data_IF_371790948125
#
_entry.id   IF_371790948125
#
_cell.length_a   1.000
_cell.length_b   1.000
_cell.length_c   1.000
_cell.angle_alpha   90.00
_cell.angle_beta   90.00
_cell.angle_gamma   90.00
#
_symmetry.space_group_name_H-M   'P 1'
#
loop_
_entity.id
_entity.type
_entity.pdbx_description
1 polymer ?
#
# COMPACT_ATOMS: atom_id res chain seq x y z
N UNK A 1 -6.13 -23.47 -3.09
CA UNK A 1 -5.96 -23.16 -1.57
C UNK A 1 -4.98 -21.38 -1.22
N UNK A 2 -5.68 -20.52 -1.00
CA UNK A 2 -5.30 -19.61 -0.57
C UNK A 2 -4.40 -19.99 0.68
N UNK A 3 -3.25 -19.15 0.74
CA UNK A 3 -2.38 -18.62 1.60
C UNK A 3 -2.84 -17.61 2.35
N UNK A 4 -3.27 -17.97 3.54
CA UNK A 4 -3.42 -16.37 4.63
C UNK A 4 -2.02 -15.69 4.04
N UNK A 5 -2.96 -14.43 3.89
CA UNK A 5 -2.32 -13.43 3.59
C UNK A 5 -2.43 -12.36 5.31
N UNK A 6 -1.17 -12.75 5.95
CA UNK A 6 -1.31 -12.14 7.12
C UNK A 6 -0.51 -10.69 6.56
N UNK A 7 -0.65 -9.09 6.64
CA UNK A 7 0.07 -8.17 6.84
C UNK A 7 0.58 -7.48 7.94
N UNK A 8 1.94 -7.30 7.65
CA UNK A 8 2.53 -6.28 8.96
C UNK A 8 2.52 -5.12 8.34
N UNK A 9 2.02 -4.09 8.87
CA UNK A 9 1.78 -2.66 8.59
C UNK A 9 2.58 -1.84 10.15
N UNK A 10 3.26 -0.87 9.77
CA UNK A 10 3.94 0.16 10.69
C UNK A 10 2.87 1.46 11.05
N UNK A 11 2.60 1.28 12.01
CA UNK A 11 1.63 2.59 12.14
C UNK A 11 2.30 3.70 13.15
N UNK A 12 2.35 5.08 13.38
CA UNK A 12 2.19 5.93 14.36
C UNK A 12 0.96 6.15 14.66
N UNK A 13 0.06 6.20 15.81
CA UNK A 13 -0.77 7.01 16.15
C UNK A 13 -1.15 8.33 16.91
N UNK A 14 -1.90 9.18 16.93
CA UNK A 14 -2.25 10.34 17.73
C UNK A 14 -2.00 10.28 18.93
N UNK A 15 -1.66 11.33 19.71
CA UNK A 15 -1.70 10.62 20.84
C UNK A 15 -2.78 10.01 22.17
N UNK A 16 -4.14 11.37 21.79
CA UNK A 16 -5.19 10.03 21.90
C UNK A 16 -5.98 9.06 21.39
N UNK A 17 -4.89 8.25 20.71
CA UNK A 17 -5.72 7.72 19.72
C UNK A 17 -4.42 6.19 19.99
N UNK A 18 -5.35 5.02 20.10
CA UNK A 18 -4.42 4.07 20.13
C UNK A 18 -4.73 2.45 19.51
N UNK A 19 -4.04 1.82 19.39
CA UNK A 19 -4.84 0.63 18.87
C UNK A 19 -6.22 -0.07 18.74
N UNK A 20 -6.56 0.20 20.34
CA UNK A 20 -8.14 -0.18 20.63
C UNK A 20 -9.36 0.69 20.18
N UNK A 21 -8.85 2.39 19.89
CA UNK A 21 -9.42 2.94 18.84
C UNK A 21 -9.24 2.43 17.58
N UNK A 22 -8.11 2.56 16.87
CA UNK A 22 -7.76 1.84 15.96
C UNK A 22 -8.81 0.75 15.33
N UNK A 23 -8.88 -0.46 16.70
CA UNK A 23 -9.09 -1.55 15.73
C UNK A 23 -10.94 -1.50 16.10
N UNK A 24 -11.61 -1.09 16.85
CA UNK A 24 -12.85 -0.23 16.88
C UNK A 24 -13.43 0.34 15.51
N UNK A 25 -12.66 1.36 15.40
CA UNK A 25 -12.93 2.01 14.13
C UNK A 25 -12.67 1.44 12.87
N UNK A 26 -11.57 0.28 12.57
CA UNK A 26 -11.55 -0.33 11.60
C UNK A 26 -12.48 -1.33 11.73
N UNK A 27 -12.83 -1.74 12.40
CA UNK A 27 -14.37 -3.07 12.64
C UNK A 27 -15.36 -2.27 12.44
N UNK A 28 -15.57 -1.06 12.38
CA UNK A 28 -17.12 -0.02 12.24
C UNK A 28 -16.61 -0.12 10.46
N UNK A 29 -15.55 0.42 10.35
CA UNK A 29 -15.29 0.54 8.65
C UNK A 29 -15.87 -0.70 8.00
N UNK A 30 -15.35 -2.12 8.26
CA UNK A 30 -15.21 -3.37 7.59
C UNK A 30 -16.85 -3.74 7.76
N UNK A 31 -17.77 -3.13 8.49
CA UNK A 31 -19.01 -3.48 8.97
C UNK A 31 -19.71 -2.86 8.32
N UNK A 32 -19.50 -1.85 7.95
CA UNK A 32 -20.74 -0.92 7.23
C UNK A 32 -19.53 0.64 6.84
N UNK A 33 -19.10 -0.07 5.74
CA UNK A 33 -17.66 1.07 4.41
C UNK A 33 -18.88 2.36 4.36
N UNK A 34 -19.91 2.30 4.01
CA UNK A 34 -20.50 3.28 4.65
C UNK A 34 -20.61 4.22 5.63
N UNK A 35 -22.07 4.89 5.96
CA UNK A 35 -22.90 5.23 7.21
C UNK A 35 -21.60 5.59 8.48
N UNK A 36 -21.63 5.02 9.23
CA UNK A 36 -20.85 4.69 10.56
C UNK A 36 -19.32 4.61 9.87
N UNK A 37 -19.15 3.49 9.02
CA UNK A 37 -17.54 3.58 8.90
C UNK A 37 -17.23 4.37 7.95
N UNK A 38 -17.68 5.16 7.25
CA UNK A 38 -16.95 6.40 6.56
C UNK A 38 -16.71 7.17 8.04
N UNK A 39 -16.92 7.75 8.77
CA UNK A 39 -16.70 8.17 10.05
C UNK A 39 -15.67 8.43 10.89
N UNK A 40 -15.25 6.43 10.52
CA UNK A 40 -14.82 5.55 11.51
C UNK A 40 -13.08 5.66 10.41
N UNK A 41 -13.55 5.79 8.81
CA UNK A 41 -11.74 5.59 8.40
C UNK A 41 -11.72 6.51 8.09
N UNK A 42 -12.57 8.09 8.16
CA UNK A 42 -11.80 9.68 8.60
C UNK A 42 -10.99 9.73 9.91
N UNK A 43 -11.39 9.47 10.77
CA UNK A 43 -10.66 9.20 11.82
C UNK A 43 -9.37 8.47 11.76
N UNK A 44 -9.23 7.39 11.34
CA UNK A 44 -8.70 6.29 11.36
C UNK A 44 -7.04 7.54 10.19
N UNK A 45 -7.77 7.85 9.31
CA UNK A 45 -6.53 8.53 8.27
C UNK A 45 -6.22 9.59 9.06
N UNK A 46 -7.15 10.53 10.16
CA UNK A 46 -6.79 11.92 10.90
C UNK A 46 -5.66 11.64 11.30
N UNK A 47 -5.84 10.70 12.11
CA UNK A 47 -5.52 9.86 13.84
C UNK A 47 -4.25 8.64 13.42
N UNK A 48 -4.19 8.45 12.14
CA UNK A 48 -3.17 7.37 12.00
C UNK A 48 -1.94 7.96 11.03
N UNK A 49 -0.81 7.87 10.88
CA UNK A 49 0.33 8.29 10.35
C UNK A 49 1.31 6.58 9.94
N UNK A 50 0.37 5.69 9.10
CA UNK A 50 0.98 5.31 8.35
C UNK A 50 2.29 5.13 7.95
N UNK A 51 2.88 4.01 7.58
CA UNK A 51 4.54 4.02 7.53
C UNK A 51 5.18 3.21 6.38
N UNK A 52 3.97 2.52 5.36
CA UNK A 52 4.21 1.56 4.71
C UNK A 52 4.21 -0.07 5.81
N UNK A 53 4.18 -1.13 5.13
CA UNK A 53 4.15 -2.46 5.36
C UNK A 53 4.22 -3.43 4.43
N UNK A 54 4.29 -4.83 4.38
CA UNK A 54 4.34 -6.02 3.64
C UNK A 54 3.60 -7.30 3.79
N UNK A 55 3.28 -7.30 2.70
CA UNK A 55 2.84 -8.90 2.93
C UNK A 55 3.27 -10.16 3.36
N UNK A 56 2.65 -10.95 4.04
CA UNK A 56 3.52 -12.24 4.60
C UNK A 56 4.45 -12.82 3.58
N UNK A 57 5.86 -13.44 4.00
CA UNK A 57 6.76 -13.71 2.58
C UNK A 57 7.28 -12.65 1.81
N UNK A 58 7.19 -11.12 1.87
CA UNK A 58 7.60 -10.05 1.52
C UNK A 58 8.35 -9.33 2.67
N UNK A 59 9.90 -9.04 2.00
CA UNK A 59 10.83 -8.13 2.86
C UNK A 59 10.81 -6.55 2.57
N UNK A 60 11.27 -5.57 3.51
CA UNK A 60 11.04 -4.10 3.30
C UNK A 60 12.08 -3.23 4.01
N UNK A 61 11.93 -2.07 4.14
CA UNK A 61 12.22 -1.20 5.30
C UNK A 61 12.09 0.60 5.19
N UNK A 62 12.11 0.38 6.45
CA UNK A 62 10.81 1.75 6.70
C UNK A 62 11.60 2.72 7.18
N UNK A 63 11.95 3.88 6.62
CA UNK A 63 12.60 5.14 7.48
C UNK A 63 11.76 5.87 8.29
N UNK A 64 11.98 5.60 9.44
CA UNK A 64 10.97 5.94 10.94
C UNK A 64 11.04 8.00 10.86
N UNK A 65 10.44 8.33 10.78
CA UNK A 65 10.50 9.92 10.57
C UNK A 65 11.26 10.91 11.57
N UNK A 66 11.20 10.61 13.22
CA UNK A 66 11.65 10.76 14.22
C UNK A 66 11.33 10.06 15.51
N UNK A 67 12.11 9.88 16.34
CA UNK A 67 12.03 9.47 17.90
C UNK A 67 10.79 9.22 17.89
N UNK A 68 10.35 8.35 18.81
CA UNK A 68 8.95 8.01 19.47
C UNK A 68 8.86 6.40 19.29
N UNK A 69 7.75 6.35 20.34
CA UNK A 69 6.58 4.78 19.85
C UNK A 69 5.78 4.25 18.50
N UNK A 70 6.01 3.73 17.96
CA UNK A 70 5.41 2.88 16.73
C UNK A 70 4.68 1.63 17.28
N UNK A 71 3.40 1.64 16.31
CA UNK A 71 3.21 -0.16 16.49
C UNK A 71 2.81 -0.35 15.07
N UNK A 72 3.65 -1.77 15.43
CA UNK A 72 3.52 -3.30 14.08
C UNK A 72 2.27 -3.75 14.69
N UNK A 73 1.33 -3.49 13.64
CA UNK A 73 -0.21 -4.00 13.07
C UNK A 73 0.03 -5.47 12.32
N UNK A 74 -0.16 -6.22 12.50
CA UNK A 74 -0.35 -7.90 12.02
C UNK A 74 -1.89 -8.33 11.51
N UNK A 75 -2.48 -7.32 10.60
CA UNK A 75 -3.48 -7.52 9.58
C UNK A 75 -3.76 -8.86 9.09
N UNK A 76 -4.68 -9.51 9.83
CA UNK A 76 -4.84 -11.34 9.87
C UNK A 76 -6.47 -11.39 8.86
N UNK A 77 -6.91 -11.75 7.68
CA UNK A 77 -8.46 -12.05 7.78
C UNK A 77 -9.60 -13.15 8.33
N UNK A 78 -8.57 -13.98 9.38
CA UNK A 78 -9.53 -14.87 9.95
C UNK A 78 -8.82 -14.58 11.35
N UNK A 79 -7.69 -14.15 11.64
CA UNK A 79 -7.67 -13.85 13.28
C UNK A 79 -7.57 -12.55 13.82
N UNK A 80 -8.23 -12.02 13.22
CA UNK A 80 -8.45 -10.54 13.39
C UNK A 80 -7.28 -9.36 13.12
N UNK A 81 -6.97 -8.49 13.97
CA UNK A 81 -5.98 -7.17 14.08
C UNK A 81 -5.34 -7.94 15.35
N UNK A 82 -4.13 -8.00 15.18
CA UNK A 82 -3.05 -7.81 16.68
C UNK A 82 -2.28 -6.66 16.39
N UNK A 83 -1.48 -6.43 17.61
CA UNK A 83 -0.61 -5.22 17.67
C UNK A 83 0.54 -5.83 18.49
N UNK A 84 1.68 -5.10 18.10
CA UNK A 84 2.92 -4.79 19.17
C UNK A 84 3.61 -3.72 18.84
N UNK A 85 3.65 -2.59 19.90
CA UNK A 85 4.77 -1.57 20.34
C UNK A 85 6.06 -1.47 20.51
N UNK A 86 6.77 -0.62 19.56
CA UNK A 86 8.64 -0.57 19.73
C UNK A 86 8.85 0.93 19.97
N UNK A 87 9.80 1.04 20.49
CA UNK A 87 10.18 2.64 20.52
C UNK A 87 11.46 2.81 19.91
N UNK A 88 11.62 3.57 18.84
CA UNK A 88 12.69 4.11 18.14
C UNK A 88 13.34 5.30 18.88
N UNK A 89 14.63 5.38 19.47
CA UNK A 89 15.46 6.16 19.20
C UNK A 89 16.29 7.16 18.19
N UNK A 90 16.63 8.35 18.29
CA UNK A 90 17.86 9.12 17.75
C UNK A 90 18.74 8.27 16.54
N UNK A 91 18.86 7.87 15.49
CA UNK A 91 20.38 7.70 14.97
C UNK A 91 20.36 7.95 13.77
N UNK A 92 21.81 8.70 13.65
CA UNK A 92 22.34 9.11 12.58
C UNK A 92 22.54 7.49 11.64
N UNK A 93 22.04 7.52 10.57
CA UNK A 93 22.44 6.95 9.66
C UNK A 93 23.37 7.49 8.60
N UNK A 94 24.55 6.16 8.74
CA UNK A 94 25.67 7.07 7.75
C UNK A 94 24.78 6.75 6.59
N UNK A 95 25.88 7.65 5.45
CA UNK A 95 25.03 7.57 3.87
C UNK A 95 25.54 6.35 3.20
N UNK A 96 26.35 5.50 4.00
CA UNK A 96 26.25 3.89 3.48
C UNK A 96 25.49 2.84 3.94
N UNK A 97 24.83 3.44 5.10
CA UNK A 97 23.87 2.35 5.36
C UNK A 97 22.19 2.48 4.86
N UNK A 98 21.96 3.45 3.70
CA UNK A 98 20.77 3.71 3.16
C UNK A 98 20.75 2.68 2.28
N UNK A 99 19.91 1.45 2.32
CA UNK A 99 19.42 0.55 1.32
C UNK A 99 19.61 1.25 -0.28
N UNK A 100 20.45 0.56 -1.07
CA UNK A 100 20.47 0.81 -2.43
C UNK A 100 18.83 0.67 -3.06
N UNK A 101 18.71 1.58 -4.11
CA UNK A 101 17.25 1.29 -4.74
C UNK A 101 17.47 1.18 -6.01
N UNK A 102 16.86 0.44 -6.70
CA UNK A 102 17.31 0.19 -8.28
C UNK A 102 15.78 0.43 -9.09
N UNK A 103 15.07 0.58 -8.14
CA UNK A 103 13.38 1.48 -9.36
C UNK A 103 12.87 1.97 -8.01
N UNK A 104 12.09 3.28 -8.64
CA UNK A 104 11.67 4.29 -7.94
C UNK A 104 10.03 4.08 -8.50
N UNK A 105 8.91 4.27 -7.51
CA UNK A 105 7.39 4.82 -7.75
C UNK A 105 6.95 5.64 -7.13
N UNK A 106 6.38 6.59 -7.42
CA UNK A 106 5.68 7.69 -6.51
C UNK A 106 4.42 7.62 -7.22
N UNK A 107 3.48 7.74 -5.59
CA UNK A 107 2.09 7.77 -5.65
C UNK A 107 2.19 9.44 -5.51
N UNK A 108 0.99 10.47 -6.60
CA UNK A 108 1.08 11.70 -6.77
C UNK A 108 -0.35 11.82 -6.12
N UNK A 109 -0.37 13.16 -5.95
CA UNK A 109 -2.04 14.10 -5.92
C UNK A 109 -2.75 13.83 -7.58
N UNK A 110 -4.33 13.62 -7.11
CA UNK A 110 -5.24 13.22 -7.79
C UNK A 110 -5.35 11.64 -8.24
N UNK A 111 -4.53 10.92 -7.46
CA UNK A 111 -4.35 9.67 -7.24
C UNK A 111 -3.69 8.85 -8.95
N UNK A 112 -2.75 9.53 -8.91
CA UNK A 112 -1.83 9.35 -10.40
C UNK A 112 -0.33 8.51 -9.51
N UNK A 113 0.11 7.83 -10.50
CA UNK A 113 1.61 6.88 -10.10
C UNK A 113 2.18 7.73 -10.88
N UNK A 114 3.47 7.85 -10.80
CA UNK A 114 4.87 8.58 -11.05
C UNK A 114 6.24 7.74 -11.03
N UNK A 115 7.16 7.73 -11.53
CA UNK A 115 8.51 7.11 -11.92
C UNK A 115 8.55 6.39 -13.13
N UNK A 116 10.03 5.89 -13.38
CA UNK A 116 9.83 5.23 -14.15
C UNK A 116 8.90 4.20 -15.11
N UNK A 117 8.90 4.21 -16.65
CA UNK A 117 7.80 2.74 -17.28
C UNK A 117 8.47 1.75 -17.14
N UNK A 118 9.71 1.40 -16.91
CA UNK A 118 10.64 0.29 -16.82
C UNK A 118 11.09 0.32 -15.59
N UNK A 119 11.21 -0.85 -15.14
CA UNK A 119 12.15 -1.17 -13.64
C UNK A 119 12.96 -2.42 -14.00
N UNK A 120 13.85 -2.95 -12.82
CA UNK A 120 14.31 -3.64 -12.86
C UNK A 120 13.21 -5.10 -12.42
N UNK A 121 13.42 -5.58 -12.76
CA UNK A 121 12.90 -7.30 -12.35
C UNK A 121 12.88 -7.79 -10.78
N UNK A 122 14.10 -7.78 -10.50
CA UNK A 122 14.38 -7.82 -8.99
C UNK A 122 15.20 -6.50 -8.47
N UNK A 123 15.24 -6.59 -6.79
CA UNK A 123 15.93 -5.65 -6.26
C UNK A 123 15.16 -5.11 -5.05
N UNK A 124 15.52 -3.67 -4.74
CA UNK A 124 14.97 -3.18 -3.90
C UNK A 124 14.21 -1.48 -4.74
N UNK A 125 12.78 -1.91 -4.13
CA UNK A 125 11.90 -0.84 -5.23
C UNK A 125 11.38 0.17 -3.95
N UNK A 126 11.87 1.70 -4.41
CA UNK A 126 11.80 2.87 -3.71
C UNK A 126 10.22 3.10 -3.63
N UNK A 127 9.05 3.12 -2.88
CA UNK A 127 8.12 3.63 -3.17
C UNK A 127 8.17 5.06 -2.03
N UNK A 128 7.50 6.25 -2.60
CA UNK A 128 6.88 7.36 -1.57
C UNK A 128 5.92 8.07 -2.23
N UNK A 129 5.07 8.14 -0.88
CA UNK A 129 4.06 8.69 -1.49
C UNK A 129 4.19 10.52 -1.00
N UNK A 130 4.53 11.11 -2.39
CA UNK A 130 4.51 12.51 -2.68
C UNK A 130 3.27 13.27 -2.65
N UNK A 131 1.99 12.54 -2.93
CA UNK A 131 0.88 13.55 -2.67
C UNK A 131 0.11 13.78 -1.09
N UNK A 132 -0.32 14.79 -0.65
CA UNK A 132 -0.91 15.18 0.19
C UNK A 132 -2.23 14.69 0.48
N UNK A 133 -2.90 14.07 -0.55
CA UNK A 133 -4.56 14.01 -0.09
C UNK A 133 -4.82 12.55 0.69
N UNK A 134 -4.07 11.55 0.35
CA UNK A 134 -4.97 9.90 0.92
C UNK A 134 -3.47 9.38 1.02
N UNK A 135 -3.73 8.21 1.56
CA UNK A 135 -2.09 7.13 1.75
C UNK A 135 -2.50 6.00 0.48
N UNK A 136 -1.71 5.47 -0.03
CA UNK A 136 -1.65 4.57 -0.81
C UNK A 136 -0.68 3.24 -0.55
N UNK A 137 -1.70 2.34 -1.03
CA UNK A 137 -0.55 1.18 -1.38
C UNK A 137 -0.33 0.76 -2.30
N UNK A 138 1.11 0.27 -2.56
CA UNK A 138 1.53 -0.32 -4.03
C UNK A 138 0.77 -1.26 -4.28
N UNK A 139 0.37 -1.86 -5.33
CA UNK A 139 -0.11 -3.20 -6.35
C UNK A 139 0.82 -2.87 -7.23
N UNK A 140 1.68 -4.32 -7.12
CA UNK A 140 2.28 -4.35 -8.63
C UNK A 140 1.51 -6.10 -9.19
N UNK A 141 0.75 -5.91 -10.36
CA UNK A 141 0.27 -7.11 -10.66
C UNK A 141 0.65 -7.40 -12.25
N UNK A 142 0.86 -8.43 -12.59
CA UNK A 142 1.88 -8.86 -13.85
C UNK A 142 0.43 -9.19 -14.41
N UNK A 143 0.35 -8.48 -16.01
CA UNK A 143 -0.83 -8.60 -17.16
C UNK A 143 -0.23 -9.51 -18.20
N UNK A 144 -0.77 -9.83 -19.34
CA UNK A 144 -0.78 -9.98 -20.44
C UNK A 144 -0.23 -9.26 -21.48
N UNK A 145 0.92 -9.20 -22.55
CA UNK A 145 1.84 -8.03 -22.81
C UNK A 145 0.75 -7.29 -23.55
N UNK A 146 0.61 -6.14 -24.18
CA UNK A 146 -0.22 -5.37 -24.79
C UNK A 146 -1.30 -4.46 -24.31
N UNK A 147 -1.91 -5.24 -22.62
CA UNK A 147 -3.08 -4.78 -21.64
C UNK A 147 -2.98 -3.19 -21.51
N UNK A 148 -3.64 -2.58 -21.86
CA UNK A 148 -4.22 -1.00 -21.61
C UNK A 148 -4.81 -0.95 -20.64
N UNK A 149 -4.26 0.98 -19.71
CA UNK A 149 -5.27 0.97 -18.47
C UNK A 149 -6.49 0.40 -18.57
N UNK A 150 -6.80 1.31 -19.66
CA UNK A 150 -8.52 1.29 -20.54
C UNK A 150 -9.04 0.13 -20.68
N UNK A 151 -7.98 -1.16 -21.08
CA UNK A 151 -8.50 -1.90 -20.96
C UNK A 151 -8.99 -3.05 -19.76
N UNK A 152 -7.71 -2.59 -18.70
CA UNK A 152 -7.40 -3.21 -17.53
C UNK A 152 -9.02 -3.13 -16.46
N UNK A 153 -9.07 -1.53 -16.78
CA UNK A 153 -10.02 -0.33 -15.90
C UNK A 153 -11.40 -1.18 -16.50
N UNK A 154 -11.20 -1.65 -17.54
CA UNK A 154 -12.88 -2.03 -18.30
C UNK A 154 -13.02 -3.17 -17.82
N UNK A 155 -11.88 -4.11 -17.99
CA UNK A 155 -11.99 -5.16 -17.05
C UNK A 155 -12.53 -5.59 -15.71
N UNK A 156 -11.98 -4.64 -15.05
CA UNK A 156 -12.50 -4.92 -14.00
C UNK A 156 -13.90 -3.61 -12.97
N UNK A 157 -14.50 -3.35 -14.02
CA UNK A 157 -15.53 -2.83 -13.69
C UNK A 157 -17.17 -3.97 -14.75
N UNK A 158 -16.44 -4.67 -15.78
CA UNK A 158 -17.59 -5.22 -15.84
C UNK A 158 -18.05 -6.52 -15.45
N UNK A 159 -19.52 -6.79 -15.21
CA UNK A 159 -19.89 -8.14 -14.75
C UNK A 159 -19.91 -9.40 -14.99
N UNK A 160 -19.19 -9.75 -15.85
CA UNK A 160 -18.53 -10.73 -16.77
C UNK A 160 -17.70 -10.35 -17.87
N UNK A 161 -16.71 -10.35 -17.03
CA UNK A 161 -15.22 -9.28 -17.62
C UNK A 161 -14.43 -10.41 -18.68
N UNK A 162 -15.08 -11.46 -18.90
CA UNK A 162 -14.05 -12.83 -19.91
C UNK A 162 -12.84 -13.04 -19.11
N UNK A 163 -11.88 -13.44 -19.52
CA UNK A 163 -10.36 -13.85 -19.57
C UNK A 163 -9.86 -13.07 -19.11
N UNK A 164 -9.89 -13.02 -17.17
CA UNK A 164 -8.88 -12.27 -16.86
C UNK A 164 -7.47 -11.86 -17.01
N UNK A 165 -6.78 -10.85 -17.18
CA UNK A 165 -5.93 -9.98 -18.26
C UNK A 165 -4.41 -10.43 -17.28
N UNK A 166 -4.69 -10.96 -15.64
CA UNK A 166 -3.73 -11.26 -15.30
C UNK A 166 -2.65 -12.58 -14.81
N UNK A 167 -1.41 -12.29 -14.73
CA UNK A 167 -0.06 -13.59 -14.63
C UNK A 167 -0.11 -13.95 -13.82
N UNK A 168 0.87 -14.85 -13.34
CA UNK A 168 1.80 -15.07 -12.24
C UNK A 168 2.43 -13.97 -12.05
N UNK A 169 2.42 -13.53 -10.62
CA UNK A 169 3.78 -12.38 -10.19
C UNK A 169 2.86 -11.38 -9.67
N UNK A 170 2.58 -10.83 -8.84
CA UNK A 170 2.44 -9.51 -7.93
C UNK A 170 2.94 -9.10 -6.47
N UNK A 171 2.98 -7.98 -6.41
CA UNK A 171 3.99 -7.45 -5.22
C UNK A 171 2.44 -6.74 -4.35
N UNK A 172 2.24 -6.69 -3.00
CA UNK A 172 1.25 -5.42 -2.51
C UNK A 172 2.35 -5.07 -1.32
N UNK A 173 2.34 -3.68 -0.52
CA UNK A 173 2.57 -3.16 -0.12
C UNK A 173 1.70 -2.66 0.66
N UNK A 174 1.67 -2.18 1.98
CA UNK A 174 0.05 -1.65 2.95
C UNK A 174 0.33 0.26 2.71
N UNK A 175 -0.17 0.74 3.68
CA UNK A 175 -0.64 1.59 3.66
C UNK A 175 0.57 2.39 4.07
N UNK A 176 0.55 4.03 3.10
CA UNK A 176 1.70 4.72 3.13
C UNK A 176 1.33 6.09 3.16
N UNK A 177 0.78 6.89 3.74
CA UNK A 177 0.43 8.07 4.29
C UNK A 177 1.30 9.38 3.97
N UNK A 178 0.36 10.20 3.32
CA UNK A 178 1.18 11.54 2.66
C UNK A 178 2.62 11.89 2.93
N UNK A 179 3.43 11.82 1.89
CA UNK A 179 5.14 12.67 2.70
C UNK A 179 6.09 11.13 3.09
N UNK A 180 5.62 10.18 3.12
CA UNK A 180 6.06 9.00 3.81
C UNK A 180 6.93 7.86 2.86
N UNK A 181 7.59 7.42 3.09
CA UNK A 181 8.57 6.66 1.90
C UNK A 181 8.66 4.92 2.79
N UNK A 182 8.51 3.98 1.90
CA UNK A 182 9.34 2.41 2.09
C UNK A 182 9.98 2.29 1.09
N UNK A 183 10.91 1.01 1.72
CA UNK A 183 11.31 0.40 0.38
C UNK A 183 10.46 -1.07 0.58
N UNK A 184 10.59 -1.74 -0.42
CA UNK A 184 10.20 -3.26 -0.78
C UNK A 184 10.88 -3.89 -1.44
N UNK A 185 11.48 -5.09 -0.99
CA UNK A 185 12.30 -6.04 -1.96
C UNK A 185 11.15 -6.94 -2.45
N UNK A 186 11.86 -7.29 -4.10
CA UNK A 186 10.71 -7.69 -5.05
C UNK A 186 11.91 -8.76 -6.07
N UNK A 187 11.21 -9.60 -6.35
CA UNK A 187 11.64 -10.40 -7.65
C UNK A 187 10.50 -10.95 -8.34
N UNK A 188 9.91 -10.30 -9.17
CA UNK A 188 8.96 -10.91 -10.02
C UNK A 188 9.16 -11.26 -11.78
N UNK A 189 8.66 -12.24 -12.63
CA UNK A 189 8.77 -12.61 -13.45
C UNK A 189 9.21 -11.48 -14.39
N UNK A 190 9.75 -10.95 -15.42
CA UNK A 190 9.73 -9.78 -16.33
C UNK A 190 8.53 -9.96 -16.73
N UNK A 191 7.88 -8.83 -17.89
CA UNK A 191 7.18 -8.72 -18.51
C UNK A 191 6.25 -7.28 -18.08
N UNK A 192 4.70 -6.82 -18.64
CA UNK A 192 3.92 -5.87 -18.48
C UNK A 192 3.59 -5.97 -16.57
N UNK A 193 2.81 -5.01 -16.32
CA UNK A 193 2.38 -4.71 -15.16
C UNK A 193 1.50 -3.65 -14.68
N UNK A 194 0.26 -3.87 -14.44
CA UNK A 194 0.01 -2.92 -14.10
C UNK A 194 0.27 -2.07 -12.33
N UNK A 195 0.44 -1.22 -12.29
CA UNK A 195 0.36 -0.19 -10.73
C UNK A 195 -1.16 -0.16 -10.05
N UNK A 196 -1.67 0.08 -9.13
CA UNK A 196 -2.72 0.24 -8.31
C UNK A 196 -2.65 0.31 -7.60
N UNK A 197 -3.84 1.43 -6.45
CA UNK A 197 -4.20 1.43 -5.40
C UNK A 197 -5.44 0.41 -4.85
N UNK A 198 -5.95 -0.14 -4.10
CA UNK A 198 -7.23 -0.39 -3.14
C UNK A 198 -7.47 0.18 -2.34
N UNK A 199 -7.00 0.71 -1.86
CA UNK A 199 -7.20 1.99 -0.71
C UNK A 199 -8.46 2.56 -1.10
N UNK A 200 -9.44 3.01 0.18
CA UNK A 200 -10.79 3.53 -0.33
C UNK A 200 -10.69 4.79 0.00
N UNK A 201 -11.58 5.69 -0.93
CA UNK A 201 -11.68 7.53 -0.27
C UNK A 201 -12.52 7.34 0.21
N UNK A 202 -12.62 8.04 1.77
CA UNK A 202 -13.65 8.46 2.19
C UNK A 202 -14.34 9.03 1.98
N UNK A 203 -14.12 10.35 0.78
CA UNK A 203 -14.94 11.11 0.21
C UNK A 203 -15.98 11.10 -0.53
N UNK A 204 -15.49 9.67 -1.58
CA UNK A 204 -16.32 9.13 -2.53
C UNK A 204 -17.05 7.50 -2.31
N UNK A 205 -16.20 6.94 -1.34
CA UNK A 205 -16.37 5.34 -0.89
C UNK A 205 -15.81 4.46 -2.08
N UNK A 206 -15.44 5.47 -2.62
CA UNK A 206 -14.71 4.02 -3.79
C UNK A 206 -13.52 3.77 -3.50
N UNK A 207 -12.83 3.12 -3.93
CA UNK A 207 -11.26 2.41 -3.99
C UNK A 207 -10.77 3.17 -5.21
N UNK A 208 -9.39 3.83 -4.86
CA UNK A 208 -8.52 4.70 -5.87
C UNK A 208 -8.10 4.17 -7.21
N UNK A 209 -8.08 2.63 -7.56
CA UNK A 209 -7.88 2.11 -8.42
C UNK A 209 -9.66 2.29 -9.37
N UNK A 210 -10.78 2.37 -8.78
CA UNK A 210 -11.78 2.35 -9.24
C UNK A 210 -12.58 3.68 -9.72
N UNK A 211 -11.40 5.06 -8.97
CA UNK A 211 -11.17 6.51 -9.52
C UNK A 211 -10.45 6.86 -10.62
N UNK A 212 -9.31 5.51 -11.30
CA UNK A 212 -8.53 5.88 -12.22
C UNK A 212 -7.45 5.64 -11.90
N UNK A 213 -6.98 5.68 -10.67
CA UNK A 213 -5.66 4.96 -10.07
C UNK A 213 -4.77 3.92 -10.60
N UNK A 214 -4.31 3.78 -12.01
CA UNK A 214 -3.88 2.56 -12.44
C UNK A 214 -2.69 3.03 -13.85
N UNK A 215 -2.25 2.66 -13.67
CA UNK A 215 -0.50 3.18 -14.53
C UNK A 215 0.33 1.46 -15.13
N UNK A 216 0.43 1.56 -16.33
CA UNK A 216 1.21 0.57 -17.19
C UNK A 216 2.50 0.58 -16.65
N UNK A 217 3.42 -0.03 -16.55
CA UNK A 217 4.74 -0.26 -16.49
C UNK A 217 5.45 -2.09 -17.28
N UNK A 218 7.09 -1.75 -16.94
CA UNK A 218 7.25 -2.82 -17.76
C UNK A 218 8.88 -3.48 -16.43
N UNK A 219 8.83 -4.60 -16.04
CA UNK A 219 9.78 -5.23 -15.44
C UNK A 219 10.56 -5.74 -16.29
N UNK A 220 12.20 -5.22 -16.50
CA UNK A 220 12.77 -5.98 -17.19
C UNK A 220 14.07 -6.54 -16.46
#
# INVERSE_FOLDING_TARGET
MEVTRGWAVVARFAGDYDFDAFSADYESFQSDPGGKGKEALERILDRTKFLGGVAQGNSGSIKLPRPGTYTVMALNTYTGIKSATFRAGRRLLATRDRPSTRGTIHALDGQEWGGPATLPHEGRLLLTNHGGEVPHNLILQRVKEGTTAADYQEWMYANDPGPHPNLNGSLETQMLSPGTRMTVDYRLPRGQYAVMCFETDPSSGMSHVFQGELRMIHLK
#
